data_IF_280268245190
#
_entry.id   IF_280268245190
#
_cell.length_a   1.000
_cell.length_b   1.000
_cell.length_c   1.000
_cell.angle_alpha   90.00
_cell.angle_beta   90.00
_cell.angle_gamma   90.00
#
_symmetry.space_group_name_H-M   'P 1'
#
loop_
_entity.id
_entity.type
_entity.pdbx_description
1 polymer ?
#
# COMPACT_ATOMS: atom_id res chain seq x y z
N UNK A 1 1.67 1.35 20.77
CA UNK A 1 1.35 2.35 19.90
C UNK A 1 1.72 4.01 20.42
N UNK A 2 0.33 4.47 21.07
CA UNK A 2 0.47 5.84 21.30
C UNK A 2 1.69 6.07 22.89
N UNK A 3 1.91 5.44 23.60
CA UNK A 3 3.20 5.63 24.13
C UNK A 3 4.33 5.38 24.04
N UNK A 4 4.78 4.55 22.76
CA UNK A 4 5.91 4.64 22.23
C UNK A 4 6.05 5.74 20.64
N UNK A 5 5.11 6.18 20.66
CA UNK A 5 5.30 7.32 19.73
C UNK A 5 5.39 6.22 18.17
N UNK A 6 5.04 5.00 18.26
CA UNK A 6 5.01 4.05 16.80
C UNK A 6 4.75 4.45 15.79
N UNK A 7 4.89 3.65 14.71
CA UNK A 7 4.63 3.36 13.18
C UNK A 7 3.29 2.88 13.18
N UNK A 8 2.55 3.24 12.02
CA UNK A 8 1.03 2.77 11.58
C UNK A 8 1.29 2.36 9.95
N UNK A 9 1.95 1.23 9.49
CA UNK A 9 1.43 0.98 8.00
C UNK A 9 0.40 0.29 7.54
N UNK A 10 -0.20 1.31 6.27
CA UNK A 10 -1.41 0.70 5.82
C UNK A 10 -1.42 0.06 4.45
N UNK A 11 -0.93 -0.79 4.33
CA UNK A 11 -0.62 -1.82 3.12
C UNK A 11 -2.32 -1.41 1.91
N UNK A 12 -1.94 0.17 1.51
CA UNK A 12 -3.09 0.25 0.70
C UNK A 12 -2.56 -0.91 -0.65
N UNK A 13 -3.29 0.14 -1.47
CA UNK A 13 -3.13 -0.28 -3.45
C UNK A 13 -3.16 0.98 -4.14
N UNK A 14 -2.86 1.17 -5.62
CA UNK A 14 -3.04 1.84 -6.26
C UNK A 14 -4.85 2.05 -6.84
N UNK A 15 -5.46 1.10 -6.44
CA UNK A 15 -7.08 0.49 -6.13
C UNK A 15 -7.23 1.59 -5.51
N UNK A 16 -6.84 2.43 -4.23
CA UNK A 16 -7.21 3.08 -3.36
C UNK A 16 -7.04 4.61 -3.52
N UNK A 17 -6.63 4.78 -4.92
CA UNK A 17 -6.34 6.29 -5.40
C UNK A 17 -6.84 6.62 -6.96
N UNK A 18 -7.75 5.39 -7.68
CA UNK A 18 -7.79 5.13 -9.25
C UNK A 18 -9.09 3.84 -8.94
N UNK A 19 -9.87 3.98 -9.33
CA UNK A 19 -10.95 2.75 -9.55
C UNK A 19 -10.58 2.17 -11.39
N UNK A 20 -10.93 0.83 -11.45
CA UNK A 20 -10.79 0.52 -12.92
C UNK A 20 -12.42 -0.20 -12.94
N UNK A 21 -12.70 -0.30 -13.97
CA UNK A 21 -13.84 -1.14 -14.34
C UNK A 21 -13.79 -2.70 -13.87
N UNK A 22 -14.71 -3.63 -13.50
CA UNK A 22 -14.72 -4.37 -12.62
C UNK A 22 -13.99 -4.68 -11.41
N UNK A 23 -13.60 -3.36 -10.67
CA UNK A 23 -13.02 -3.32 -9.06
C UNK A 23 -13.34 -2.52 -8.46
N UNK A 24 -14.52 -2.38 -8.04
CA UNK A 24 -15.31 -1.29 -7.52
C UNK A 24 -15.45 -1.74 -6.39
N UNK A 25 -15.71 -2.60 -5.92
CA UNK A 25 -15.50 -3.67 -4.76
C UNK A 25 -14.25 -2.93 -3.70
N UNK A 26 -13.60 -3.51 -4.36
CA UNK A 26 -11.75 -3.65 -3.46
C UNK A 26 -11.37 -2.42 -3.73
N UNK A 27 -11.66 -1.48 -5.00
CA UNK A 27 -11.28 -0.10 -4.87
C UNK A 27 -12.26 1.02 -3.43
N UNK A 28 -13.41 0.34 -3.57
CA UNK A 28 -13.88 1.27 -2.43
C UNK A 28 -13.38 0.73 -0.95
N UNK A 29 -12.95 -0.74 -0.72
CA UNK A 29 -12.34 -1.31 0.31
C UNK A 29 -10.90 0.33 0.78
N UNK A 30 -10.51 -0.14 -0.83
CA UNK A 30 -8.63 0.27 -0.57
C UNK A 30 -8.87 2.28 -0.07
N UNK A 31 -9.83 3.04 -0.59
CA UNK A 31 -10.53 4.25 -0.42
C UNK A 31 -10.69 3.96 0.78
N UNK A 32 -11.23 3.92 1.28
CA UNK A 32 -11.93 3.24 2.92
C UNK A 32 -10.68 3.64 3.77
N UNK A 33 -9.80 2.55 3.21
CA UNK A 33 -8.70 2.66 3.83
C UNK A 33 -7.79 3.80 4.32
N UNK A 34 -7.99 4.68 2.91
CA UNK A 34 -6.78 5.48 3.11
C UNK A 34 -7.30 6.55 4.13
N UNK A 35 -9.00 6.72 4.09
CA UNK A 35 -9.67 7.57 4.94
C UNK A 35 -9.40 7.47 6.15
N UNK A 36 -9.21 5.98 6.25
CA UNK A 36 -9.07 5.48 7.72
C UNK A 36 -7.26 6.17 8.12
N UNK A 37 -6.61 5.65 7.25
CA UNK A 37 -5.27 6.86 7.80
C UNK A 37 -5.26 8.07 7.65
N UNK A 38 -5.93 8.45 6.82
CA UNK A 38 -5.82 9.94 7.24
C UNK A 38 -6.65 10.70 8.51
N UNK A 39 -7.52 9.63 8.48
CA UNK A 39 -8.44 9.97 9.95
C UNK A 39 -7.48 10.27 10.74
N UNK A 40 -6.53 8.47 10.85
CA UNK A 40 -5.72 8.19 12.29
C UNK A 40 -4.81 9.18 12.71
N UNK A 41 -3.92 9.73 11.45
CA UNK A 41 -2.63 11.10 11.46
C UNK A 41 -3.32 12.16 11.76
N UNK A 42 -4.94 12.90 11.56
CA UNK A 42 -5.26 13.61 12.04
C UNK A 42 -5.82 13.75 13.40
N UNK A 43 -5.77 12.40 13.86
CA UNK A 43 -6.64 12.40 15.20
C UNK A 43 -5.43 11.95 16.30
N UNK A 44 -4.43 11.37 15.44
CA UNK A 44 -3.27 11.13 16.76
C UNK A 44 -1.94 11.65 15.88
N UNK A 45 -1.17 12.63 16.43
CA UNK A 45 -0.63 13.58 15.60
C UNK A 45 0.69 13.06 16.13
N UNK A 46 1.11 11.99 17.33
CA UNK A 46 2.23 11.57 17.68
C UNK A 46 2.69 10.30 17.27
N UNK A 47 1.51 9.81 16.58
CA UNK A 47 2.13 8.48 15.66
C UNK A 47 2.39 8.56 14.53
N UNK A 48 3.17 8.36 13.48
CA UNK A 48 3.85 8.32 11.97
C UNK A 48 3.01 7.38 11.30
N UNK A 49 1.71 7.62 10.70
CA UNK A 49 1.31 6.96 9.71
C UNK A 49 1.77 6.84 8.30
N UNK A 50 1.47 6.10 7.51
CA UNK A 50 2.34 5.38 6.58
C UNK A 50 1.27 4.70 4.94
N UNK A 51 0.69 5.19 4.54
CA UNK A 51 -0.08 4.78 3.51
C UNK A 51 1.24 4.21 2.10
N UNK A 52 1.10 2.78 1.75
CA UNK A 52 1.67 2.29 0.69
C UNK A 52 0.77 1.71 -0.09
N UNK A 53 1.20 1.96 -1.15
CA UNK A 53 0.65 2.03 -2.45
C UNK A 53 1.00 1.55 -3.26
N UNK A 54 1.16 -0.15 -3.32
CA UNK A 54 1.93 -0.85 -4.37
C UNK A 54 0.49 -1.07 -5.67
N UNK A 55 1.94 -0.68 -6.79
CA UNK A 55 1.36 -1.85 -7.76
C UNK A 55 0.70 -3.10 -8.06
N UNK A 56 0.92 -3.46 -9.41
CA UNK A 56 0.96 -5.25 -9.34
C UNK A 56 2.30 -5.67 -9.23
N UNK A 57 1.97 -6.47 -8.16
CA UNK A 57 3.25 -7.48 -7.50
C UNK A 57 3.04 -8.77 -7.52
N UNK A 58 4.02 -9.65 -7.44
CA UNK A 58 4.54 -10.59 -7.65
C UNK A 58 4.02 -11.78 -6.37
N UNK A 59 2.24 -11.54 -6.30
CA UNK A 59 1.91 -12.96 -5.27
C UNK A 59 0.70 -13.50 -5.43
N UNK A 60 0.78 -14.20 -4.87
CA UNK A 60 -0.38 -15.36 -4.96
C UNK A 60 -2.33 -14.88 -5.75
N UNK A 61 -2.17 -13.37 -5.17
CA UNK A 61 -3.59 -12.39 -5.37
C UNK A 61 -3.14 -11.99 -6.55
N UNK A 62 -1.81 -11.52 -7.16
CA UNK A 62 -1.27 -11.41 -8.86
C UNK A 62 -1.91 -12.37 -10.14
N UNK A 63 -1.47 -13.75 -9.59
CA UNK A 63 -2.14 -15.06 -10.21
C UNK A 63 -3.28 -15.20 -10.31
N UNK A 64 -4.14 -15.08 -9.44
CA UNK A 64 -5.55 -14.70 -9.53
C UNK A 64 -6.46 -13.89 -9.85
N UNK A 65 -5.92 -12.72 -9.96
CA UNK A 65 -5.89 -11.56 -10.76
C UNK A 65 -5.78 -11.89 -12.00
N UNK A 66 -4.96 -12.59 -12.55
CA UNK A 66 -3.84 -13.37 -14.00
C UNK A 66 -5.56 -14.25 -14.48
N UNK A 67 -5.53 -14.71 -13.96
CA UNK A 67 -6.76 -15.86 -14.39
C UNK A 67 -8.29 -15.23 -14.27
N UNK A 68 -8.44 -14.31 -13.70
CA UNK A 68 -9.57 -13.42 -13.75
C UNK A 68 -9.78 -12.76 -15.04
N UNK A 69 -8.40 -12.33 -15.63
CA UNK A 69 -8.09 -11.74 -16.55
C UNK A 69 -8.00 -12.45 -18.14
N UNK A 70 -7.80 -13.54 -17.87
CA UNK A 70 -7.59 -14.60 -18.78
C UNK A 70 -6.36 -14.67 -19.52
N UNK A 71 -4.94 -14.28 -18.11
CA UNK A 71 -4.19 -13.70 -18.81
C UNK A 71 -3.12 -15.02 -18.04
N UNK A 72 -1.91 -14.77 -18.63
CA UNK A 72 -0.82 -15.82 -18.13
C UNK A 72 -0.02 -14.85 -16.90
N UNK A 73 0.06 -15.69 -15.81
CA UNK A 73 1.19 -14.86 -14.74
C UNK A 73 2.43 -15.37 -15.15
N UNK A 74 3.46 -13.95 -15.56
CA UNK A 74 4.99 -13.98 -15.70
C UNK A 74 5.12 -12.91 -14.43
N UNK A 75 6.19 -13.29 -13.50
CA UNK A 75 6.28 -12.83 -12.22
C UNK A 75 7.49 -11.52 -12.62
N UNK A 76 8.41 -12.09 -13.84
CA UNK A 76 9.24 -11.03 -13.61
C UNK A 76 8.27 -9.27 -14.90
N UNK A 77 7.14 -9.35 -14.70
CA UNK A 77 6.04 -8.23 -15.54
C UNK A 77 5.70 -7.40 -14.18
N UNK A 78 6.28 -7.93 -12.70
CA UNK A 78 5.58 -6.99 -11.49
C UNK A 78 6.41 -6.71 -10.54
N UNK A 79 6.45 -5.80 -9.38
CA UNK A 79 7.21 -5.68 -8.17
C UNK A 79 7.72 -7.00 -7.70
N UNK A 80 8.47 -7.07 -7.43
CA UNK A 80 9.20 -8.24 -5.92
C UNK A 80 8.49 -8.17 -5.23
N UNK A 81 7.74 -8.89 -4.01
CA UNK A 81 7.42 -8.51 -2.94
C UNK A 81 8.13 -7.97 -1.63
N UNK A 82 9.63 -8.57 -1.95
CA UNK A 82 10.81 -7.86 -1.53
C UNK A 82 10.81 -6.36 -1.99
N UNK A 83 10.58 -5.87 -2.76
CA UNK A 83 11.19 -4.60 -3.31
C UNK A 83 10.00 -3.95 -2.44
N UNK A 84 8.80 -4.57 -2.00
CA UNK A 84 7.84 -3.77 -1.30
C UNK A 84 7.62 -3.65 0.26
N UNK A 85 8.50 -4.49 0.03
CA UNK A 85 9.05 -5.13 1.58
C UNK A 85 10.10 -3.83 2.31
N UNK A 86 11.03 -3.50 1.19
CA UNK A 86 12.17 -2.70 1.27
C UNK A 86 11.51 -1.01 1.48
N UNK A 87 10.53 -0.74 0.35
CA UNK A 87 10.13 0.63 0.95
C UNK A 87 9.12 0.48 1.97
N UNK A 88 8.44 -0.32 2.69
CA UNK A 88 8.42 -0.32 4.22
C UNK A 88 9.04 -0.02 5.29
N UNK A 89 10.29 -0.74 5.27
CA UNK A 89 11.54 -0.63 5.86
C UNK A 89 12.01 0.51 5.94
N UNK A 90 12.43 1.12 4.96
CA UNK A 90 12.46 2.41 4.64
C UNK A 90 12.29 3.54 5.22
N UNK A 91 10.25 3.69 5.00
CA UNK A 91 9.49 3.94 5.73
C UNK A 91 9.43 4.81 7.00
N UNK A 92 9.77 2.80 7.52
CA UNK A 92 9.91 2.81 9.29
C UNK A 92 11.35 3.23 9.48
N UNK A 93 12.72 3.31 9.24
CA UNK A 93 14.05 4.10 9.15
C UNK A 93 14.09 5.14 9.32
N UNK A 94 13.30 6.05 8.82
CA UNK A 94 13.74 7.25 8.75
C UNK A 94 13.73 7.66 9.80
N UNK A 95 14.36 8.95 10.44
CA UNK A 95 14.85 9.76 11.56
C UNK A 95 13.22 10.39 11.87
N UNK A 96 13.64 10.55 13.07
CA UNK A 96 12.14 11.00 14.40
C UNK A 96 11.25 12.12 13.56
N UNK A 97 12.24 13.39 12.94
CA UNK A 97 11.97 14.23 12.59
C UNK A 97 10.94 14.28 11.22
N UNK A 98 11.20 13.56 10.53
CA UNK A 98 9.93 13.34 9.40
C UNK A 98 9.32 11.99 9.37
N UNK A 99 8.57 11.38 8.75
CA UNK A 99 7.73 10.31 7.87
C UNK A 99 6.78 10.19 6.78
N UNK A 100 7.13 9.32 6.59
CA UNK A 100 6.53 9.53 4.67
C UNK A 100 4.96 9.19 4.71
N UNK A 101 4.01 10.00 4.57
CA UNK A 101 2.59 9.92 4.96
C UNK A 101 2.08 8.97 3.40
N UNK A 102 2.45 9.10 2.39
CA UNK A 102 1.96 8.37 1.62
C UNK A 102 3.51 7.90 0.50
N UNK A 103 3.33 6.83 0.20
CA UNK A 103 4.06 6.26 -0.85
C UNK A 103 3.88 5.19 -2.17
N UNK A 104 3.87 5.52 -3.52
CA UNK A 104 3.10 5.03 -4.66
C UNK A 104 4.68 3.81 -5.31
N UNK A 105 4.14 2.87 -5.09
CA UNK A 105 5.43 1.94 -5.64
C UNK A 105 4.56 1.07 -6.51
N UNK A 106 5.67 1.03 -8.10
CA UNK A 106 4.85 0.55 -9.52
C UNK A 106 5.92 -0.07 -10.11
N UNK A 107 6.07 -1.71 -11.08
CA UNK A 107 6.62 -2.27 -11.86
C UNK A 107 7.29 -1.37 -13.13
N UNK A 108 8.40 -1.24 -13.59
CA UNK A 108 8.94 -0.53 -14.29
C UNK A 108 8.15 -0.67 -16.16
#
# INVERSE_FOLDING_TARGET
>A
LRRGRGDVVMLNSGAGLRTNPGWAAYSASKHALKALADGLRAEEPQLRVTSVYPGRTATAMQRDVREQEGGVFEAGRYSDPATIAGVVLSALELAADSHVNDVMVRSR
#
